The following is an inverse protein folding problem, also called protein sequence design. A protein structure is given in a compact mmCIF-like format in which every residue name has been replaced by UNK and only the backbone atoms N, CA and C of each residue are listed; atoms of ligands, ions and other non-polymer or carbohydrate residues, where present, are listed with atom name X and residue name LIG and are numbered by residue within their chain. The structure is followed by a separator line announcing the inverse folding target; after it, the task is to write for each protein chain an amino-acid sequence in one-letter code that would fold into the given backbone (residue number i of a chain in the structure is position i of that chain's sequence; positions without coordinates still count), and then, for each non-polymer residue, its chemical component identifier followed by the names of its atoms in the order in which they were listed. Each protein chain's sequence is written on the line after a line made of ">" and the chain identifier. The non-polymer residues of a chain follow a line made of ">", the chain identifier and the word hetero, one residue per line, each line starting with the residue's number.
data_IF_731689916234
#
_entry.id   IF_731689916234
#
_cell.length_a   1.000
_cell.length_b   1.000
_cell.length_c   1.000
_cell.angle_alpha   90.00
_cell.angle_beta   90.00
_cell.angle_gamma   90.00
#
_symmetry.space_group_name_H-M   'P 1'
#
loop_
_entity.id
_entity.type
_entity.pdbx_description
1 polymer ?
#
# COMPACT_ATOMS: atom_id res chain seq x y z
N UNK A 1 -31.46 8.66 60.77
CA UNK A 1 -30.06 8.50 59.58
C UNK A 1 -30.89 8.03 58.40
N UNK A 2 -30.88 8.66 57.37
CA UNK A 2 -30.86 7.94 56.02
C UNK A 2 -29.82 8.25 55.08
N UNK A 3 -29.45 6.97 54.96
CA UNK A 3 -27.86 7.05 53.70
C UNK A 3 -28.21 7.51 52.34
N UNK A 4 -27.76 8.87 52.20
CA UNK A 4 -28.05 9.18 51.05
C UNK A 4 -26.81 8.18 49.71
N UNK A 5 -27.67 7.32 48.89
CA UNK A 5 -26.68 6.61 47.35
C UNK A 5 -26.32 8.24 46.66
N UNK A 6 -25.45 8.67 46.18
CA UNK A 6 -24.77 9.08 45.35
C UNK A 6 -24.63 8.39 44.18
N UNK A 7 -25.28 8.48 42.89
CA UNK A 7 -25.24 7.68 41.85
C UNK A 7 -24.33 8.19 41.41
N UNK A 8 -23.19 7.73 40.94
CA UNK A 8 -22.06 8.40 39.96
C UNK A 8 -22.51 7.84 38.58
N UNK A 9 -23.27 8.97 37.70
CA UNK A 9 -23.65 8.86 36.53
C UNK A 9 -22.10 8.78 35.62
N UNK A 10 -21.04 7.43 35.12
CA UNK A 10 -20.14 7.70 34.39
C UNK A 10 -20.77 8.34 33.01
N UNK A 11 -20.34 9.39 32.70
CA UNK A 11 -20.56 10.41 31.56
C UNK A 11 -19.39 9.77 30.57
N UNK A 12 -19.13 8.94 29.80
CA UNK A 12 -18.54 8.42 28.34
C UNK A 12 -18.61 9.34 27.54
N UNK A 13 -18.37 10.67 27.77
CA UNK A 13 -17.85 11.44 26.81
C UNK A 13 -17.53 10.31 25.10
N UNK A 14 -18.77 10.09 24.36
CA UNK A 14 -18.77 10.15 22.99
C UNK A 14 -18.24 11.48 22.47
N UNK A 15 -16.84 11.51 21.81
CA UNK A 15 -16.84 12.67 20.74
C UNK A 15 -17.41 12.53 19.63
N UNK A 16 -18.28 13.33 19.41
CA UNK A 16 -19.30 13.12 18.32
C UNK A 16 -17.86 13.70 17.52
N UNK A 17 -17.59 13.61 16.62
CA UNK A 17 -16.59 14.19 15.56
C UNK A 17 -17.91 14.68 14.49
N UNK A 18 -18.29 16.02 15.26
CA UNK A 18 -19.67 16.06 13.67
C UNK A 18 -18.80 17.04 12.85
N UNK A 19 -18.65 16.68 11.58
CA UNK A 19 -18.49 16.92 10.31
C UNK A 19 -19.43 18.04 9.63
N UNK A 20 -19.17 19.47 10.03
CA UNK A 20 -20.78 20.11 9.23
C UNK A 20 -20.03 20.24 7.77
N UNK A 21 -21.42 19.70 7.15
CA UNK A 21 -21.66 20.11 5.84
C UNK A 21 -22.71 20.88 5.97
N UNK A 22 -22.46 22.32 5.79
CA UNK A 22 -23.64 23.20 5.47
C UNK A 22 -24.14 23.34 4.22
N UNK A 23 -25.43 23.16 3.58
CA UNK A 23 -26.15 23.96 2.49
C UNK A 23 -26.49 25.50 2.88
N UNK A 24 -26.56 26.25 1.75
CA UNK A 24 -26.89 27.10 1.99
C UNK A 24 -27.60 28.10 2.86
N UNK A 25 -28.57 27.25 3.42
CA UNK A 25 -29.61 27.88 4.51
C UNK A 25 -29.66 26.83 5.73
N UNK A 26 -28.76 25.88 5.94
CA UNK A 26 -28.42 25.28 6.86
C UNK A 26 -29.73 24.24 7.30
N UNK A 27 -30.21 23.78 6.12
CA UNK A 27 -30.73 22.40 5.87
C UNK A 27 -30.04 21.49 5.62
N UNK A 28 -29.97 20.21 6.82
CA UNK A 28 -29.05 19.17 6.36
C UNK A 28 -30.04 17.97 6.39
N UNK A 29 -29.18 17.23 5.67
CA UNK A 29 -29.50 15.35 5.74
C UNK A 29 -27.89 15.36 5.91
N UNK A 30 -26.86 14.45 6.91
CA UNK A 30 -26.10 13.84 7.22
C UNK A 30 -26.09 12.52 8.15
N UNK A 31 -24.87 11.60 7.81
CA UNK A 31 -25.23 10.32 8.75
C UNK A 31 -24.57 10.66 10.49
N UNK A 32 -24.99 10.37 11.03
CA UNK A 32 -24.35 10.43 12.19
C UNK A 32 -23.98 9.10 13.23
N UNK A 33 -23.25 8.64 13.58
CA UNK A 33 -22.91 7.33 14.60
C UNK A 33 -22.47 6.05 13.78
N UNK A 34 -21.89 6.26 12.62
CA UNK A 34 -21.28 5.62 11.09
C UNK A 34 -20.28 5.13 12.06
N UNK A 35 -20.19 3.82 12.70
CA UNK A 35 -19.61 3.24 13.67
C UNK A 35 -19.32 1.38 12.78
N UNK A 36 -17.86 1.37 12.90
CA UNK A 36 -17.56 0.16 12.47
C UNK A 36 -17.70 -0.64 13.66
N UNK A 37 -17.38 -2.10 14.02
CA UNK A 37 -17.33 -2.67 15.13
C UNK A 37 -15.77 -2.55 15.54
N UNK A 38 -15.10 -2.12 16.80
CA UNK A 38 -13.90 -1.99 17.04
C UNK A 38 -12.87 -3.03 16.74
N UNK A 39 -13.64 -4.56 16.70
CA UNK A 39 -13.05 -5.64 16.65
C UNK A 39 -12.95 -5.91 15.51
N UNK A 40 -13.40 -4.98 14.75
CA UNK A 40 -12.95 -5.29 12.82
C UNK A 40 -12.16 -4.11 12.63
N UNK A 41 -11.85 -3.60 13.42
CA UNK A 41 -10.93 -1.90 13.58
C UNK A 41 -9.39 -2.42 13.70
N UNK A 42 -8.51 -1.57 12.96
CA UNK A 42 -7.07 -1.79 13.35
C UNK A 42 -6.18 -0.33 13.09
N UNK A 43 -5.80 0.13 14.24
CA UNK A 43 -5.95 1.83 13.86
C UNK A 43 -6.52 2.53 12.94
N UNK A 44 -7.99 2.51 13.62
CA UNK A 44 -8.92 3.27 12.79
C UNK A 44 -9.36 2.87 11.26
N UNK A 45 -8.30 1.74 10.96
CA UNK A 45 -8.93 0.89 9.25
C UNK A 45 -9.67 -0.39 9.23
N UNK A 46 -10.13 -0.46 8.62
CA UNK A 46 -11.02 -1.82 9.01
C UNK A 46 -9.89 -3.05 8.42
N UNK A 47 -9.98 -4.00 9.74
CA UNK A 47 -8.75 -4.90 9.14
C UNK A 47 -9.74 -6.33 8.34
N UNK A 48 -9.03 -6.42 7.36
CA UNK A 48 -8.92 -7.98 6.58
C UNK A 48 -7.94 -8.56 6.93
N UNK A 49 -8.40 -9.55 7.72
CA UNK A 49 -7.70 -10.82 8.23
C UNK A 49 -7.53 -12.23 6.77
N UNK A 50 -6.92 -12.21 6.08
CA UNK A 50 -6.54 -13.21 5.20
C UNK A 50 -6.24 -14.06 5.99
N UNK A 51 -6.01 -14.96 7.03
CA UNK A 51 -5.53 -15.79 8.14
C UNK A 51 -7.07 -16.52 8.40
N UNK A 52 -8.15 -15.72 8.61
CA UNK A 52 -9.78 -16.14 8.93
C UNK A 52 -9.97 -17.22 8.05
N UNK A 53 -10.32 -19.05 8.55
CA UNK A 53 -10.53 -19.66 7.74
C UNK A 53 -12.46 -19.25 6.89
N UNK A 54 -12.99 -18.18 7.01
CA UNK A 54 -14.31 -18.10 6.56
C UNK A 54 -14.08 -17.17 5.50
N UNK A 55 -14.25 -17.70 4.10
CA UNK A 55 -14.01 -17.57 3.02
C UNK A 55 -14.84 -15.48 2.59
N UNK A 56 -15.29 -15.13 3.79
CA UNK A 56 -15.53 -14.03 3.88
C UNK A 56 -15.01 -12.98 5.35
N UNK A 57 -15.00 -11.65 5.20
CA UNK A 57 -14.91 -10.97 6.08
C UNK A 57 -16.31 -10.19 6.42
N UNK A 58 -16.92 -10.39 7.80
CA UNK A 58 -18.15 -9.68 7.87
C UNK A 58 -17.93 -8.50 8.46
N UNK A 59 -18.42 -7.31 8.01
CA UNK A 59 -18.15 -6.15 8.13
C UNK A 59 -19.75 -5.70 9.04
N UNK A 60 -19.37 -5.57 10.31
CA UNK A 60 -20.61 -4.60 11.37
C UNK A 60 -20.88 -3.43 11.64
N UNK A 61 -21.85 -2.59 12.01
CA UNK A 61 -21.77 -1.54 12.61
C UNK A 61 -23.25 -0.76 13.44
N UNK A 62 -22.89 0.53 13.22
CA UNK A 62 -24.27 1.38 13.38
C UNK A 62 -24.17 2.87 12.27
N UNK A 63 -25.44 3.12 11.82
CA UNK A 63 -25.75 4.26 11.09
C UNK A 63 -27.27 4.80 11.89
N UNK A 64 -26.79 6.16 12.08
CA UNK A 64 -27.86 6.98 12.11
C UNK A 64 -27.64 8.31 11.12
N UNK A 65 -28.92 9.24 11.27
CA UNK A 65 -29.04 10.32 10.91
C UNK A 65 -29.57 11.46 11.33
N UNK A 66 -28.96 12.88 10.74
CA UNK A 66 -29.35 14.29 11.22
C UNK A 66 -30.21 14.67 10.12
N UNK A 67 -31.20 15.31 10.93
CA UNK A 67 -32.05 15.99 10.01
C UNK A 67 -32.37 17.47 10.83
N UNK A 68 -31.39 18.39 9.78
CA UNK A 68 -31.69 20.06 10.56
C UNK A 68 -32.87 20.58 10.02
N UNK A 69 -33.20 21.95 9.98
CA UNK A 69 -34.02 23.15 9.05
C UNK A 69 -35.30 22.42 8.62
N UNK A 70 -35.55 22.87 7.51
CA UNK A 70 -36.95 23.31 7.29
C UNK A 70 -37.03 21.30 6.38
N UNK A 71 -36.16 20.97 6.51
CA UNK A 71 -36.15 18.89 6.06
C UNK A 71 -37.06 17.96 6.99
N UNK A 72 -36.40 19.00 8.40
CA UNK A 72 -36.85 17.87 9.50
C UNK A 72 -38.46 17.46 9.66
N UNK A 73 -38.99 18.56 8.80
CA UNK A 73 -40.42 18.66 9.21
C UNK A 73 -41.22 17.73 8.05
N UNK A 74 -40.42 17.66 7.03
CA UNK A 74 -41.29 17.72 5.91
C UNK A 74 -40.48 15.69 5.02
N UNK A 75 -39.41 15.58 5.72
CA UNK A 75 -38.91 14.31 5.46
C UNK A 75 -39.66 13.03 5.63
N UNK A 76 -40.22 11.83 4.84
CA UNK A 76 -40.52 10.96 5.38
C UNK A 76 -39.76 9.79 5.78
N UNK A 77 -38.68 9.45 4.52
CA UNK A 77 -38.54 8.00 4.77
C UNK A 77 -36.55 8.57 4.18
N UNK A 78 -35.62 8.25 4.82
CA UNK A 78 -34.19 8.12 4.21
C UNK A 78 -34.06 6.66 4.23
N UNK A 79 -32.91 6.77 2.85
CA UNK A 79 -32.98 5.43 2.63
C UNK A 79 -31.37 5.15 2.45
N UNK A 80 -30.39 4.63 3.29
CA UNK A 80 -28.99 4.91 3.52
C UNK A 80 -28.26 3.66 2.97
N UNK A 81 -27.48 3.18 2.47
CA UNK A 81 -26.61 1.86 2.01
C UNK A 81 -24.87 2.03 2.32
N UNK A 82 -24.28 0.81 2.99
CA UNK A 82 -23.04 1.60 3.18
C UNK A 82 -22.10 -0.07 2.15
N UNK A 83 -21.41 0.57 1.35
CA UNK A 83 -20.86 -0.31 0.12
C UNK A 83 -19.80 -0.17 0.63
N UNK A 84 -18.61 -1.12 -0.01
CA UNK A 84 -17.20 -1.47 -0.14
C UNK A 84 -16.78 -1.18 -1.42
N UNK A 85 -16.04 0.42 -1.89
CA UNK A 85 -15.28 0.38 -2.94
C UNK A 85 -13.97 -0.21 -2.98
N UNK A 86 -13.74 -0.96 -3.95
CA UNK A 86 -12.01 -1.47 -4.45
C UNK A 86 -11.28 0.10 -4.13
N UNK A 87 -10.14 -0.22 -5.10
CA UNK A 87 -8.59 0.13 -5.15
C UNK A 87 -9.38 1.32 -6.38
N UNK A 88 -10.01 0.65 -7.20
CA UNK A 88 -10.24 1.15 -8.32
C UNK A 88 -10.91 2.00 -8.61
N UNK A 89 -12.17 2.32 -7.49
CA UNK A 89 -13.74 2.79 -7.57
C UNK A 89 -14.47 2.23 -7.90
N UNK A 90 -14.50 0.66 -7.96
CA UNK A 90 -15.37 -0.22 -7.99
C UNK A 90 -16.41 -0.78 -6.67
N UNK A 91 -17.98 -0.02 -6.92
CA UNK A 91 -18.60 -1.05 -5.77
C UNK A 91 -18.13 -2.69 -5.91
N UNK A 92 -17.76 -3.14 -4.88
CA UNK A 92 -17.29 -4.70 -5.01
C UNK A 92 -18.73 -5.13 -4.34
N UNK A 93 -19.15 -4.54 -3.13
CA UNK A 93 -20.45 -5.08 -1.89
C UNK A 93 -20.92 -3.94 -1.41
N UNK A 94 -22.14 -4.46 -0.97
CA UNK A 94 -22.97 -3.46 -0.50
C UNK A 94 -23.85 -4.40 0.76
N UNK A 95 -24.15 -3.19 2.12
CA UNK A 95 -25.00 -3.75 2.88
C UNK A 95 -26.87 -4.12 2.25
N UNK A 96 -27.29 -4.63 3.05
CA UNK A 96 -28.75 -4.38 2.87
C UNK A 96 -29.05 -3.23 3.29
N UNK A 97 -30.03 -2.48 2.51
CA UNK A 97 -30.14 -1.05 2.72
C UNK A 97 -31.30 -0.46 4.50
N UNK A 98 -30.35 0.56 4.75
CA UNK A 98 -31.05 1.07 6.56
C UNK A 98 -32.34 1.83 6.13
N UNK A 99 -33.33 1.69 6.00
CA UNK A 99 -34.47 2.47 6.41
C UNK A 99 -34.48 3.60 7.10
N UNK A 100 -34.72 4.67 6.82
CA UNK A 100 -35.05 5.81 8.58
C UNK A 100 -35.71 6.50 7.93
N UNK A 101 -37.14 6.29 9.02
CA UNK A 101 -38.44 6.91 8.70
C UNK A 101 -38.82 7.89 9.41
N UNK A 102 -39.63 9.11 9.34
CA UNK A 102 -39.97 10.53 9.93
C UNK A 102 -39.91 9.24 11.56
N UNK A 103 -40.88 8.35 12.04
CA UNK A 103 -40.63 7.78 12.95
C UNK A 103 -39.74 7.05 13.84
N UNK A 104 -38.28 7.37 13.41
CA UNK A 104 -36.95 6.88 13.61
C UNK A 104 -36.27 8.69 14.30
N UNK A 105 -37.00 9.80 13.90
CA UNK A 105 -36.53 10.82 14.15
C UNK A 105 -37.99 11.14 15.48
N UNK A 106 -38.43 10.86 16.41
CA UNK A 106 -39.39 11.00 17.42
C UNK A 106 -38.95 10.26 18.27
N UNK A 107 -38.76 11.13 20.03
CA UNK A 107 -38.75 10.98 20.77
C UNK A 107 -39.78 11.13 21.96
N UNK A 108 -40.82 10.58 22.79
CA UNK A 108 -41.98 11.14 23.25
C UNK A 108 -42.83 11.41 22.55
N UNK A 109 -43.18 11.49 21.24
CA UNK A 109 -43.66 12.26 20.28
C UNK A 109 -43.88 13.61 19.28
N UNK A 110 -42.13 13.93 20.23
CA UNK A 110 -41.31 15.26 19.95
C UNK A 110 -40.66 14.61 18.66
N UNK A 111 -40.74 15.33 17.67
CA UNK A 111 -39.56 15.65 16.17
C UNK A 111 -38.19 16.05 16.71
N UNK A 112 -37.06 14.69 16.85
CA UNK A 112 -35.73 15.37 17.06
C UNK A 112 -34.67 15.41 15.92
N UNK A 113 -33.85 16.20 16.19
CA UNK A 113 -32.93 16.15 14.75
C UNK A 113 -31.79 14.72 14.46
N UNK A 114 -31.90 13.82 15.66
CA UNK A 114 -31.15 12.52 15.64
C UNK A 114 -32.00 11.61 15.44
N UNK A 115 -31.57 10.49 14.50
CA UNK A 115 -32.41 9.09 13.88
C UNK A 115 -31.70 8.34 15.21
N UNK A 116 -32.75 7.35 15.94
CA UNK A 116 -32.65 6.02 16.05
C UNK A 116 -31.73 5.37 15.14
N UNK A 117 -30.09 5.56 16.07
CA UNK A 117 -29.31 4.00 14.73
C UNK A 117 -29.14 2.90 14.89
N UNK A 118 -29.63 2.48 13.49
CA UNK A 118 -29.75 1.07 12.53
C UNK A 118 -28.36 0.37 12.05
N UNK A 119 -28.65 -0.74 12.74
CA UNK A 119 -27.30 -1.73 12.38
C UNK A 119 -27.27 -1.74 11.07
N UNK A 120 -25.89 -1.92 10.37
CA UNK A 120 -25.94 -2.71 9.05
C UNK A 120 -25.01 -4.28 9.01
N UNK A 121 -24.87 -4.70 8.85
CA UNK A 121 -23.93 -5.96 8.45
C UNK A 121 -24.23 -6.46 6.88
N UNK A 122 -22.79 -7.07 6.67
CA UNK A 122 -22.61 -7.16 5.44
C UNK A 122 -21.32 -8.40 4.96
N UNK A 123 -21.32 -9.46 4.45
CA UNK A 123 -19.95 -10.50 4.31
C UNK A 123 -18.99 -9.83 2.86
N UNK A 124 -17.72 -9.65 3.05
CA UNK A 124 -17.05 -9.03 2.13
C UNK A 124 -16.29 -10.39 1.58
N UNK A 125 -15.94 -10.51 0.40
CA UNK A 125 -15.81 -11.87 -0.27
C UNK A 125 -14.09 -11.69 -0.91
N UNK A 126 -13.12 -12.46 -0.46
CA UNK A 126 -10.95 -12.56 -0.25
C UNK A 126 -10.88 -11.63 -1.25
N UNK A 127 -11.52 -11.37 -2.46
CA UNK A 127 -10.81 -10.97 -4.00
C UNK A 127 -10.54 -8.97 -4.29
N UNK A 128 -11.42 -8.67 -2.74
CA UNK A 128 -11.66 -7.30 -3.52
C UNK A 128 -10.83 -6.61 -2.34
N UNK A 129 -10.09 -6.62 -1.51
CA UNK A 129 -9.74 -6.48 0.10
C UNK A 129 -8.36 -5.80 -0.06
N UNK A 130 -7.48 -5.26 -0.88
CA UNK A 130 -6.77 -4.46 -0.51
C UNK A 130 -7.04 -3.05 -0.86
N UNK A 131 -6.86 -2.07 -0.55
CA UNK A 131 -6.77 -0.87 -0.77
C UNK A 131 -8.16 0.16 -1.03
N UNK A 132 -9.42 -0.64 -1.08
CA UNK A 132 -10.83 -0.49 -1.17
C UNK A 132 -10.74 0.62 0.26
N UNK A 133 -12.10 1.34 0.29
CA UNK A 133 -12.61 2.07 1.23
C UNK A 133 -14.12 1.99 1.30
N UNK A 134 -14.77 2.05 2.71
CA UNK A 134 -16.19 1.74 2.84
C UNK A 134 -16.47 2.85 2.51
N UNK A 135 -18.13 3.58 2.04
CA UNK A 135 -18.37 4.41 1.88
C UNK A 135 -19.98 4.27 2.11
N UNK A 136 -20.76 5.44 2.78
CA UNK A 136 -22.03 5.19 3.31
C UNK A 136 -22.62 6.49 2.23
N UNK A 137 -23.50 5.84 1.04
CA UNK A 137 -24.87 6.63 0.26
C UNK A 137 -25.90 6.48 0.90
N UNK A 138 -26.51 7.34 0.83
CA UNK A 138 -27.85 7.46 1.10
C UNK A 138 -28.73 8.83 0.16
N UNK A 139 -30.07 8.53 -0.25
CA UNK A 139 -31.44 9.10 -0.54
C UNK A 139 -32.69 9.66 0.37
N UNK A 140 -33.26 10.34 -0.18
CA UNK A 140 -34.25 10.78 1.26
C UNK A 140 -35.54 11.09 0.30
N UNK A 141 -36.69 10.87 1.00
CA UNK A 141 -38.19 10.91 0.46
C UNK A 141 -38.56 11.75 1.15
N UNK A 142 -39.46 12.95 0.61
CA UNK A 142 -40.01 14.34 1.08
C UNK A 142 -41.26 13.67 0.88
N UNK A 143 -42.38 14.40 1.94
CA UNK A 143 -43.89 14.96 1.82
C UNK A 143 -43.89 15.64 0.10
N UNK A 144 -44.94 14.79 -0.82
CA UNK A 144 -45.06 15.43 -1.99
C UNK A 144 -46.39 16.59 -1.46
N UNK A 145 -46.94 16.91 -1.02
CA UNK A 145 -47.72 18.12 -0.10
C UNK A 145 -47.19 19.50 0.30
N UNK A 146 -45.38 18.99 0.56
CA UNK A 146 -44.44 19.89 1.22
C UNK A 146 -43.84 20.92 -0.03
N UNK A 147 -44.30 21.04 -1.31
CA UNK A 147 -43.93 21.49 -2.64
C UNK A 147 -42.56 22.15 -1.88
N UNK A 148 -41.55 21.49 -1.83
CA UNK A 148 -40.34 21.97 -1.75
C UNK A 148 -39.76 21.80 -3.59
N UNK A 149 -39.14 22.95 -3.67
CA UNK A 149 -39.04 23.10 -5.37
C UNK A 149 -37.46 22.04 -5.07
N UNK A 150 -37.23 21.23 -6.28
CA UNK A 150 -36.05 20.65 -6.67
C UNK A 150 -36.41 19.26 -6.15
N UNK A 151 -37.52 18.32 -5.63
CA UNK A 151 -37.54 17.06 -4.74
C UNK A 151 -37.62 16.08 -5.27
N UNK A 152 -38.38 16.47 -6.54
CA UNK A 152 -39.78 15.56 -6.91
C UNK A 152 -39.18 13.95 -8.03
N UNK A 153 -37.73 13.87 -7.72
CA UNK A 153 -37.65 12.46 -8.76
C UNK A 153 -37.27 11.72 -7.69
N UNK A 154 -37.75 10.14 -7.72
CA UNK A 154 -37.45 9.16 -6.62
C UNK A 154 -36.27 8.21 -7.25
N UNK A 155 -35.30 8.28 -6.61
CA UNK A 155 -34.08 7.10 -7.56
C UNK A 155 -33.07 7.25 -6.53
N UNK A 156 -32.03 5.76 -6.58
CA UNK A 156 -31.03 5.90 -6.13
C UNK A 156 -30.06 6.98 -7.42
N UNK A 157 -28.95 7.96 -6.77
CA UNK A 157 -28.64 8.66 -7.25
C UNK A 157 -27.22 8.10 -8.27
N UNK A 158 -27.37 8.46 -9.67
CA UNK A 158 -26.48 8.27 -10.38
C UNK A 158 -25.95 9.87 -9.89
N UNK A 159 -24.60 9.92 -10.61
CA UNK A 159 -23.27 11.47 -10.32
C UNK A 159 -23.82 12.64 -11.05
N UNK A 160 -25.03 12.67 -11.75
CA UNK A 160 -25.45 13.95 -12.71
C UNK A 160 -27.00 14.07 -12.61
N UNK A 161 -27.83 14.28 -12.25
CA UNK A 161 -28.69 15.45 -12.41
C UNK A 161 -28.51 16.80 -11.91
N UNK A 162 -28.70 17.70 -12.46
CA UNK A 162 -28.85 18.87 -12.38
C UNK A 162 -27.25 20.13 -11.90
N UNK A 163 -26.01 19.55 -12.35
CA UNK A 163 -24.63 20.07 -12.51
C UNK A 163 -24.47 20.15 -10.71
N UNK A 164 -25.00 18.94 -9.68
CA UNK A 164 -25.03 19.05 -8.52
C UNK A 164 -25.15 17.63 -8.07
N UNK A 165 -24.01 17.31 -7.45
CA UNK A 165 -24.22 15.64 -7.07
C UNK A 165 -25.25 15.60 -5.89
N UNK A 166 -25.91 14.70 -5.98
CA UNK A 166 -26.67 14.51 -4.64
C UNK A 166 -25.78 14.46 -3.41
N UNK A 167 -26.07 14.79 -2.47
CA UNK A 167 -25.06 15.05 -1.42
C UNK A 167 -24.62 13.84 -0.64
N UNK A 168 -23.21 13.30 -1.27
CA UNK A 168 -22.78 12.21 -0.55
C UNK A 168 -21.72 12.57 0.71
N UNK A 169 -21.68 12.40 1.33
CA UNK A 169 -20.94 12.70 2.39
C UNK A 169 -20.20 11.83 3.00
N UNK A 170 -18.94 12.01 2.41
CA UNK A 170 -17.66 11.01 2.58
C UNK A 170 -17.08 10.60 3.92
N UNK A 171 -17.85 9.97 4.97
CA UNK A 171 -16.95 8.97 5.85
C UNK A 171 -16.38 8.23 5.37
N UNK A 172 -15.09 8.08 5.17
CA UNK A 172 -14.20 6.97 4.18
C UNK A 172 -12.97 6.14 5.67
N UNK A 173 -13.94 4.53 5.76
CA UNK A 173 -12.85 3.99 6.49
C UNK A 173 -11.38 3.55 5.64
N UNK A 174 -10.55 3.88 5.81
CA UNK A 174 -9.42 2.94 4.99
C UNK A 174 -9.37 1.74 5.15
N UNK A 175 -9.39 0.79 4.35
CA UNK A 175 -9.03 -0.87 4.68
C UNK A 175 -7.37 -0.99 4.84
N UNK A 176 -6.79 -2.18 5.55
CA UNK A 176 -6.02 -2.34 5.45
C UNK A 176 -5.37 -3.39 5.75
N UNK A 177 -4.69 -4.56 4.67
CA UNK A 177 -4.00 -5.81 4.62
C UNK A 177 -2.98 -5.71 5.61
N UNK A 178 -3.40 -6.76 6.61
CA UNK A 178 -3.33 -7.32 7.72
C UNK A 178 -2.14 -8.34 7.69
N UNK A 179 -2.19 -9.10 6.24
CA UNK A 179 -1.77 -9.93 6.80
C UNK A 179 -0.64 -9.84 5.41
N UNK A 180 -0.04 -9.10 4.68
CA UNK A 180 1.53 -9.11 4.08
C UNK A 180 2.54 -9.08 5.26
N UNK A 181 3.37 -10.13 5.00
CA UNK A 181 4.41 -10.12 5.48
C UNK A 181 5.20 -9.07 5.10
N UNK A 182 5.78 -8.21 5.94
CA UNK A 182 6.79 -7.02 5.59
C UNK A 182 8.12 -7.19 5.97
N UNK A 183 9.69 -6.85 5.59
CA UNK A 183 10.98 -6.95 5.87
C UNK A 183 11.13 -5.92 6.02
N UNK A 184 11.66 -5.43 7.43
CA UNK A 184 12.57 -4.22 7.42
C UNK A 184 13.88 -4.10 8.09
N UNK A 185 14.64 -3.95 7.17
CA UNK A 185 16.29 -3.92 7.21
C UNK A 185 17.57 -3.70 6.29
N UNK A 186 18.53 -3.79 5.75
CA UNK A 186 19.41 -3.01 4.80
C UNK A 186 19.50 -4.36 3.48
N UNK A 187 19.49 -4.09 2.16
CA UNK A 187 19.61 -5.38 0.77
C UNK A 187 20.93 -5.60 1.35
N UNK A 188 22.23 -5.29 1.39
CA UNK A 188 23.27 -6.00 1.95
C UNK A 188 23.77 -5.78 3.21
N UNK A 189 24.60 -6.68 3.30
CA UNK A 189 25.27 -6.81 5.01
C UNK A 189 26.72 -7.33 4.79
N UNK A 190 27.76 -6.61 5.52
CA UNK A 190 29.27 -7.02 5.68
C UNK A 190 29.52 -8.01 6.68
N UNK A 191 28.79 -7.89 7.92
CA UNK A 191 28.80 -8.55 8.90
C UNK A 191 28.01 -9.17 9.86
N UNK A 192 27.07 -8.07 10.11
CA UNK A 192 25.88 -8.66 10.86
C UNK A 192 24.86 -7.14 11.01
N UNK A 193 23.32 -7.70 10.31
CA UNK A 193 22.07 -6.59 10.68
C UNK A 193 21.21 -7.50 10.83
N UNK A 194 20.21 -6.64 11.79
CA UNK A 194 18.79 -6.44 12.15
C UNK A 194 18.00 -6.70 11.09
N UNK A 195 16.80 -7.43 11.18
CA UNK A 195 15.98 -7.10 10.12
C UNK A 195 14.18 -7.42 11.38
N UNK A 196 13.73 -6.18 11.25
CA UNK A 196 12.32 -6.76 11.60
C UNK A 196 11.13 -6.58 10.81
N UNK A 197 10.15 -7.62 11.34
CA UNK A 197 9.00 -8.36 10.33
C UNK A 197 7.99 -7.67 11.17
N UNK A 198 7.12 -7.49 10.16
CA UNK A 198 5.38 -7.30 10.67
C UNK A 198 4.70 -8.52 9.92
N UNK A 199 3.94 -8.70 11.15
CA UNK A 199 2.78 -10.27 10.72
C UNK A 199 3.89 -11.34 10.76
N UNK A 200 5.17 -11.75 10.91
CA UNK A 200 5.85 -13.09 10.77
C UNK A 200 5.34 -14.52 10.64
N UNK A 201 5.27 -15.18 9.89
CA UNK A 201 4.88 -16.59 10.13
C UNK A 201 6.34 -17.39 10.63
N UNK A 202 6.23 -19.05 9.71
CA UNK A 202 7.77 -19.24 9.84
C UNK A 202 8.68 -19.21 9.49
N UNK A 203 9.90 -18.46 9.93
CA UNK A 203 11.31 -17.86 9.29
C UNK A 203 11.92 -18.49 8.85
N UNK A 204 12.77 -18.45 7.73
CA UNK A 204 13.84 -19.53 7.38
C UNK A 204 14.90 -18.18 6.88
N UNK A 205 15.97 -18.66 6.46
CA UNK A 205 17.19 -18.11 5.40
C UNK A 205 17.29 -19.55 4.44
N UNK A 206 16.98 -19.47 3.15
CA UNK A 206 17.21 -20.22 2.03
C UNK A 206 18.74 -19.93 1.91
N UNK A 207 19.10 -20.32 0.91
CA UNK A 207 21.17 -20.74 0.31
C UNK A 207 22.07 -19.75 1.46
N UNK A 208 21.46 -20.06 2.91
CA UNK A 208 22.44 -19.53 3.83
C UNK A 208 23.52 -20.28 4.29
N UNK A 209 23.49 -21.85 3.65
CA UNK A 209 24.91 -22.94 3.98
C UNK A 209 26.00 -22.31 3.66
N UNK A 210 27.18 -22.52 5.32
CA UNK A 210 28.45 -21.85 4.94
C UNK A 210 28.56 -20.73 4.03
N UNK A 211 27.17 -19.54 4.12
CA UNK A 211 27.55 -17.83 3.85
C UNK A 211 26.64 -17.25 4.96
N UNK A 212 26.01 -17.38 5.96
CA UNK A 212 25.09 -16.91 6.82
C UNK A 212 24.69 -17.48 7.59
N UNK A 213 24.36 -17.21 9.01
CA UNK A 213 23.42 -17.32 9.78
C UNK A 213 21.99 -16.97 10.45
N UNK A 214 21.15 -17.20 10.84
CA UNK A 214 19.67 -16.66 11.14
C UNK A 214 19.70 -16.46 12.54
N UNK A 215 19.39 -16.00 13.33
CA UNK A 215 19.46 -15.88 14.54
C UNK A 215 17.77 -15.09 14.94
N UNK A 216 17.04 -15.61 15.62
CA UNK A 216 16.18 -14.90 16.37
C UNK A 216 16.14 -14.00 17.63
N UNK A 217 16.31 -12.75 17.35
CA UNK A 217 16.49 -11.88 18.75
C UNK A 217 15.54 -11.66 19.75
N UNK A 218 14.05 -11.20 19.18
CA UNK A 218 12.87 -11.22 19.80
C UNK A 218 11.66 -12.21 19.00
N UNK A 219 10.31 -11.92 19.13
CA UNK A 219 9.02 -12.46 18.37
C UNK A 219 9.36 -11.91 16.93
N UNK A 220 9.54 -10.99 16.66
CA UNK A 220 9.30 -9.90 15.12
C UNK A 220 10.95 -9.54 14.93
N UNK A 221 12.02 -9.68 15.44
CA UNK A 221 13.59 -9.10 15.00
C UNK A 221 14.11 -10.67 14.70
N UNK A 222 15.16 -10.33 14.10
CA UNK A 222 15.61 -11.44 13.40
C UNK A 222 17.22 -10.64 12.89
N UNK A 223 18.38 -11.67 13.77
CA UNK A 223 19.51 -10.87 13.37
C UNK A 223 20.33 -11.90 12.14
N UNK A 224 20.89 -11.59 10.71
CA UNK A 224 21.57 -12.20 10.03
C UNK A 224 23.26 -11.60 10.23
N UNK A 225 23.55 -13.07 10.43
CA UNK A 225 25.33 -12.64 10.65
C UNK A 225 26.16 -13.67 9.94
N UNK A 226 27.12 -13.18 9.31
CA UNK A 226 28.09 -13.65 7.96
C UNK A 226 28.57 -14.12 8.70
N UNK A 227 28.90 -15.78 8.09
CA UNK A 227 30.31 -16.92 8.20
C UNK A 227 30.71 -16.61 7.87
N UNK A 228 32.01 -16.20 8.85
CA UNK A 228 33.84 -15.44 8.03
C UNK A 228 33.79 -14.41 7.29
N UNK A 229 34.59 -14.95 6.06
CA UNK A 229 34.48 -14.04 4.56
C UNK A 229 34.00 -14.76 3.93
N UNK A 230 32.96 -15.47 4.09
CA UNK A 230 31.73 -16.18 3.09
C UNK A 230 31.18 -14.59 2.63
N UNK A 231 30.77 -14.95 1.17
CA UNK A 231 30.28 -14.24 -0.02
C UNK A 231 29.20 -14.54 -0.74
N UNK A 232 27.52 -14.06 -0.69
CA UNK A 232 26.45 -14.93 -1.27
C UNK A 232 25.34 -13.65 -0.99
N UNK A 233 24.27 -14.67 -2.02
CA UNK A 233 22.68 -14.30 -1.96
C UNK A 233 22.15 -14.99 -1.18
N UNK A 234 21.39 -14.54 0.03
CA UNK A 234 20.70 -14.98 0.94
C UNK A 234 19.25 -15.01 0.78
N UNK A 235 18.26 -15.77 1.19
CA UNK A 235 16.86 -15.16 1.11
C UNK A 235 15.87 -15.40 2.09
N UNK A 236 15.34 -14.33 2.91
CA UNK A 236 14.93 -14.24 4.14
C UNK A 236 13.46 -14.60 4.00
N UNK A 237 12.92 -15.64 4.31
CA UNK A 237 11.73 -16.56 4.04
C UNK A 237 10.59 -16.23 5.16
N UNK A 238 9.37 -15.89 5.32
CA UNK A 238 8.45 -15.88 5.89
C UNK A 238 7.22 -16.44 5.22
N UNK A 239 6.61 -17.90 6.16
CA UNK A 239 5.80 -18.39 5.35
C UNK A 239 4.00 -17.94 6.72
N UNK A 240 3.57 -17.03 5.88
CA UNK A 240 2.51 -16.81 6.77
C UNK A 240 1.45 -17.19 6.61
N UNK A 241 0.07 -17.84 7.07
CA UNK A 241 -1.03 -18.96 6.51
C UNK A 241 -0.62 -18.82 4.83
N UNK A 242 0.21 -20.09 4.90
CA UNK A 242 0.42 -20.35 3.39
C UNK A 242 0.69 -19.62 2.20
N UNK A 243 1.21 -18.61 2.41
CA UNK A 243 1.26 -17.26 1.63
C UNK A 243 3.50 -17.41 2.32
N UNK A 244 3.95 -17.22 0.87
CA UNK A 244 5.72 -17.13 1.08
C UNK A 244 5.70 -15.42 0.71
N UNK A 245 6.64 -15.06 1.91
CA UNK A 245 6.94 -13.57 1.54
C UNK A 245 8.27 -13.64 1.52
N UNK A 246 9.27 -13.25 0.76
CA UNK A 246 10.94 -13.32 0.74
C UNK A 246 11.56 -11.99 0.61
N UNK A 247 12.82 -11.90 1.44
CA UNK A 247 13.76 -10.80 1.14
C UNK A 247 14.78 -11.33 0.45
N UNK A 248 15.61 -10.63 -0.39
CA UNK A 248 16.94 -11.49 -1.03
C UNK A 248 17.84 -10.31 -0.23
N UNK A 249 18.60 -10.74 0.34
CA UNK A 249 19.85 -10.23 1.39
C UNK A 249 21.59 -10.81 0.41
N UNK A 250 22.12 -9.21 0.05
CA UNK A 250 23.42 -9.84 -0.32
C UNK A 250 24.89 -9.63 0.78
N UNK A 251 24.80 -10.97 0.95
CA UNK A 251 26.37 -11.30 1.86
C UNK A 251 27.71 -11.00 2.03
N UNK A 252 28.20 -9.95 2.82
CA UNK A 252 29.04 -9.34 1.96
C UNK A 252 29.37 -8.32 1.25
N UNK A 253 28.22 -7.75 1.10
CA UNK A 253 27.99 -5.86 0.47
C UNK A 253 27.28 -6.88 -0.73
N UNK A 254 27.54 -5.51 -1.60
CA UNK A 254 27.07 -5.14 -3.14
C UNK A 254 28.09 -5.91 -4.24
N UNK A 255 27.60 -5.87 -5.26
CA UNK A 255 28.59 -6.71 -6.45
C UNK A 255 28.27 -6.32 -7.47
N UNK A 256 29.30 -6.11 -8.37
CA UNK A 256 29.06 -5.78 -9.99
C UNK A 256 28.65 -7.57 -10.45
N UNK A 257 27.17 -7.60 -10.71
CA UNK A 257 26.58 -8.83 -11.86
C UNK A 257 26.85 -9.30 -13.16
N UNK A 258 27.27 -7.96 -13.87
CA UNK A 258 27.46 -8.18 -14.95
C UNK A 258 27.83 -6.61 -15.67
N UNK A 259 28.44 -6.57 -16.73
CA UNK A 259 28.61 -5.15 -18.08
C UNK A 259 27.63 -5.33 -19.12
N UNK A 260 26.73 -4.62 -19.36
CA UNK A 260 25.92 -5.15 -20.32
C UNK A 260 26.03 -3.82 -21.00
N UNK A 261 25.88 -3.89 -22.89
CA UNK A 261 26.07 -3.28 -23.83
C UNK A 261 26.51 -4.00 -25.05
N UNK A 262 27.03 -3.27 -26.13
CA UNK A 262 27.14 -4.36 -27.23
C UNK A 262 28.10 -5.44 -27.35
N UNK A 263 27.96 -5.94 -27.83
CA UNK A 263 29.42 -7.33 -28.09
C UNK A 263 30.08 -7.40 -29.17
N UNK A 264 29.11 -7.01 -29.98
CA UNK A 264 30.08 -6.08 -31.39
C UNK A 264 30.07 -4.85 -31.29
N UNK A 265 30.74 -4.21 -32.59
CA UNK A 265 31.18 -2.59 -32.33
C UNK A 265 31.70 -2.66 -33.84
N UNK A 266 31.96 -1.12 -34.11
CA UNK A 266 32.06 -0.81 -35.55
C UNK A 266 32.80 0.47 -35.33
N UNK A 267 34.00 0.26 -36.57
CA UNK A 267 34.65 1.08 -36.26
C UNK A 267 34.30 2.60 -36.44
N UNK A 268 35.10 3.78 -35.69
CA UNK A 268 34.55 4.90 -36.34
C UNK A 268 33.21 5.42 -35.25
N UNK A 269 33.20 4.69 -34.33
CA UNK A 269 31.70 4.56 -33.18
C UNK A 269 31.47 4.65 -31.66
N UNK A 270 30.86 5.36 -31.22
CA UNK A 270 30.84 5.66 -30.13
C UNK A 270 30.33 4.27 -29.48
N UNK A 271 30.09 4.01 -28.02
CA UNK A 271 29.27 2.92 -27.79
C UNK A 271 29.17 2.88 -25.37
N UNK A 272 28.14 2.74 -25.40
CA UNK A 272 27.20 2.82 -23.75
C UNK A 272 27.94 1.58 -23.29
N UNK A 273 28.33 1.29 -21.88
CA UNK A 273 28.05 0.11 -21.73
C UNK A 273 27.76 0.70 -19.94
N UNK A 274 26.96 -0.23 -19.57
CA UNK A 274 26.50 -0.31 -18.08
C UNK A 274 26.52 -1.06 -17.40
N UNK A 275 27.08 -0.59 -16.29
CA UNK A 275 27.12 -1.85 -14.89
C UNK A 275 25.78 -1.78 -14.01
N UNK A 276 25.60 -3.48 -14.52
CA UNK A 276 24.48 -3.92 -13.29
C UNK A 276 24.84 -4.50 -12.19
N UNK A 277 24.26 -3.88 -11.19
CA UNK A 277 24.88 -5.08 -9.21
C UNK A 277 23.93 -5.55 -8.85
N UNK A 278 24.35 -6.41 -8.37
CA UNK A 278 23.54 -7.14 -7.05
C UNK A 278 23.40 -6.40 -6.08
N UNK A 279 22.08 -6.01 -5.68
CA UNK A 279 21.45 -5.66 -4.60
C UNK A 279 21.88 -4.10 -4.39
N UNK A 280 21.40 -2.86 -3.68
CA UNK A 280 22.02 -1.69 -3.78
C UNK A 280 23.16 -1.15 -3.51
N UNK A 281 23.63 -0.90 -4.89
CA UNK A 281 25.06 -0.58 -5.10
C UNK A 281 25.64 0.85 -3.62
N UNK A 282 26.58 0.49 -3.18
CA UNK A 282 26.79 1.87 -2.29
C UNK A 282 28.11 1.97 -1.85
N UNK A 283 29.29 1.55 -2.35
CA UNK A 283 30.95 1.19 -2.67
C UNK A 283 30.88 1.93 -3.88
N UNK A 284 32.04 1.62 -4.01
CA UNK A 284 32.52 2.81 -5.42
C UNK A 284 33.52 2.43 -6.60
N UNK A 285 33.30 2.33 -7.44
CA UNK A 285 33.95 1.62 -8.46
C UNK A 285 35.39 2.32 -9.15
N UNK A 286 36.02 1.06 -8.11
CA UNK A 286 37.58 1.75 -8.01
C UNK A 286 38.80 2.17 -9.22
N UNK A 287 38.54 1.07 -10.06
CA UNK A 287 38.89 0.97 -11.56
C UNK A 287 38.31 0.54 -12.83
N UNK A 288 38.18 1.37 -13.93
CA UNK A 288 37.11 1.19 -14.81
C UNK A 288 38.40 1.33 -16.13
N UNK A 289 38.44 0.14 -16.80
CA UNK A 289 39.75 0.57 -18.14
C UNK A 289 38.91 -0.37 -19.07
N UNK A 290 39.09 0.49 -20.59
CA UNK A 290 38.92 -0.51 -21.72
C UNK A 290 40.32 -0.34 -21.93
N UNK A 291 40.83 -1.43 -22.80
CA UNK A 291 41.85 -1.83 -23.67
C UNK A 291 42.20 -2.65 -24.69
N UNK A 292 42.40 -2.45 -26.03
CA UNK A 292 43.13 -3.16 -26.94
C UNK A 292 43.10 -2.16 -27.78
N UNK A 293 44.08 -2.70 -28.94
CA UNK A 293 44.83 -1.70 -30.12
C UNK A 293 43.84 -0.92 -30.70
N UNK A 294 42.71 -1.03 -30.55
CA UNK A 294 41.64 -0.14 -31.39
C UNK A 294 40.55 0.45 -30.70
N UNK A 295 40.84 0.44 -29.33
CA UNK A 295 40.26 1.86 -28.30
C UNK A 295 40.75 2.91 -28.64
N UNK A 296 40.39 3.98 -29.15
CA UNK A 296 40.47 5.71 -29.04
C UNK A 296 40.34 6.17 -28.15
N UNK A 297 39.62 6.39 -26.88
CA UNK A 297 39.44 6.60 -25.82
C UNK A 297 38.28 6.03 -24.88
N UNK A 298 37.90 6.02 -23.99
CA UNK A 298 36.95 5.80 -22.98
C UNK A 298 36.59 6.87 -21.89
N UNK A 299 35.25 7.27 -21.85
CA UNK A 299 34.98 8.21 -20.60
C UNK A 299 34.20 7.23 -19.72
N UNK A 300 34.14 7.68 -18.51
CA UNK A 300 33.55 6.68 -16.99
C UNK A 300 32.56 8.17 -16.55
N UNK A 301 31.22 7.80 -16.54
CA UNK A 301 30.44 8.72 -15.45
C UNK A 301 29.57 8.09 -14.90
N UNK A 302 29.66 7.96 -13.37
CA UNK A 302 28.77 7.07 -12.53
C UNK A 302 29.21 5.33 -13.13
N UNK A 303 28.18 5.02 -13.10
CA UNK A 303 28.45 3.42 -13.32
C UNK A 303 27.71 2.93 -15.13
N UNK A 304 28.31 3.88 -16.07
CA UNK A 304 28.43 4.00 -17.09
C UNK A 304 29.74 4.23 -17.95
N UNK A 305 30.59 3.19 -18.82
CA UNK A 305 31.43 3.48 -19.44
C UNK A 305 31.10 4.22 -21.14
N UNK A 306 31.23 5.06 -21.57
CA UNK A 306 31.63 5.44 -22.99
C UNK A 306 32.68 4.62 -23.39
N UNK A 307 33.01 4.02 -24.84
CA UNK A 307 33.88 4.19 -25.41
C UNK A 307 33.95 4.34 -27.02
N UNK A 308 35.26 4.65 -27.36
CA UNK A 308 35.22 5.35 -28.79
C UNK A 308 35.78 4.59 -29.42
N UNK A 309 35.94 3.56 -30.55
CA UNK A 309 36.42 2.71 -31.46
C UNK A 309 37.29 3.96 -32.67
N UNK A 310 38.52 3.32 -32.86
CA UNK A 310 39.53 4.14 -33.60
C UNK A 310 38.66 3.61 -35.32
N UNK A 311 39.19 4.47 -36.19
CA UNK A 311 38.87 4.20 -37.72
C UNK A 311 39.41 2.34 -38.08
N UNK A 312 39.07 1.86 -38.86
CA UNK A 312 39.43 0.79 -39.59
C UNK A 312 39.18 0.69 -41.17
N UNK A 313 40.42 0.20 -41.65
CA UNK A 313 40.50 -0.04 -43.09
C UNK A 313 39.37 -1.63 -43.38
N UNK A 314 38.93 -1.41 -44.57
CA UNK A 314 37.76 -2.32 -44.56
C UNK A 314 38.28 -3.84 -44.85
N UNK A 315 39.56 -4.08 -44.82
CA UNK A 315 39.97 -5.30 -44.93
C UNK A 315 40.93 -5.83 -43.56
N UNK A 316 40.82 -5.39 -42.68
CA UNK A 316 41.39 -5.51 -41.54
C UNK A 316 40.44 -6.44 -40.67
N UNK A 317 41.36 -7.68 -40.11
CA UNK A 317 40.79 -8.66 -39.51
C UNK A 317 40.09 -7.71 -38.07
N UNK A 318 38.73 -8.28 -37.35
CA UNK A 318 38.17 -7.97 -36.30
C UNK A 318 39.18 -8.31 -34.75
N UNK A 319 38.98 -6.89 -34.03
CA UNK A 319 40.06 -6.74 -33.09
C UNK A 319 39.09 -6.78 -31.90
N UNK A 320 39.68 -7.40 -30.76
CA UNK A 320 39.44 -7.51 -29.44
C UNK A 320 39.84 -6.17 -28.84
N UNK A 321 38.29 -5.88 -27.92
CA UNK A 321 38.67 -4.91 -26.32
C UNK A 321 37.88 -5.85 -25.43
N UNK A 322 38.76 -5.33 -23.98
CA UNK A 322 38.47 -5.84 -23.02
C UNK A 322 38.09 -4.77 -22.39
N UNK A 323 36.61 -4.82 -21.73
CA UNK A 323 36.01 -3.86 -20.58
C UNK A 323 35.89 -4.06 -19.44
N UNK A 324 36.66 -3.59 -18.40
CA UNK A 324 36.94 -4.33 -17.11
C UNK A 324 36.65 -2.99 -16.05
N UNK A 325 35.74 -3.78 -14.89
CA UNK A 325 35.13 -2.83 -13.66
C UNK A 325 36.05 -3.29 -12.71
N UNK A 326 36.39 -2.63 -11.85
CA UNK A 326 36.60 -3.06 -10.47
C UNK A 326 36.49 -2.55 -9.56
N UNK A 327 35.35 -2.84 -9.36
CA UNK A 327 34.40 -2.54 -7.58
C UNK A 327 34.82 -2.80 -6.28
N UNK A 328 35.27 -1.96 -5.18
CA UNK A 328 35.09 -1.51 -3.88
C UNK A 328 33.81 -1.48 -3.28
N UNK A 329 33.06 -2.75 -2.79
CA UNK A 329 31.96 -2.45 -2.20
C UNK A 329 31.83 -1.91 -0.44
N UNK A 330 30.67 -1.79 -0.05
CA UNK A 330 30.73 -1.34 1.42
C UNK A 330 31.20 -1.85 2.27
N UNK A 331 31.70 -3.36 2.04
CA UNK A 331 32.41 -4.01 2.91
C UNK A 331 33.65 -4.10 2.98
N UNK A 332 33.97 -3.06 1.67
CA UNK A 332 36.00 -3.07 1.72
C UNK A 332 36.49 -4.48 0.78
N UNK A 333 35.08 -5.40 0.40
CA UNK A 333 35.91 -6.16 -1.17
C UNK A 333 35.95 -5.36 -2.30
N UNK A 334 37.06 -6.27 -2.56
CA UNK A 334 37.16 -5.88 -4.76
C UNK A 334 37.19 -7.13 -5.01
N UNK A 335 36.17 -6.57 -6.14
CA UNK A 335 35.89 -7.16 -6.73
C UNK A 335 35.52 -6.95 -8.56
N UNK A 336 36.16 -7.96 -9.25
CA UNK A 336 36.51 -7.58 -11.02
C UNK A 336 35.33 -8.02 -11.83
N UNK A 337 34.92 -7.65 -12.77
CA UNK A 337 34.11 -7.92 -13.55
C UNK A 337 34.53 -7.88 -15.35
N UNK A 338 34.54 -8.66 -15.98
CA UNK A 338 34.97 -8.11 -17.16
C UNK A 338 34.48 -8.50 -18.51
N UNK A 339 34.42 -8.25 -19.71
CA UNK A 339 33.42 -8.12 -20.80
C UNK A 339 34.39 -8.09 -22.24
N UNK A 340 34.23 -8.76 -22.54
CA UNK A 340 34.79 -8.70 -24.17
C UNK A 340 34.18 -8.36 -25.20
N UNK A 341 34.68 -7.32 -26.00
CA UNK A 341 33.49 -7.28 -27.00
C UNK A 341 34.53 -7.06 -28.45
N UNK A 342 33.71 -7.69 -29.68
CA UNK A 342 34.38 -7.53 -31.04
C UNK A 342 34.62 -6.37 -31.99
N UNK A 343 35.29 -5.68 -32.14
CA UNK A 343 35.13 -4.90 -33.23
C UNK A 343 35.55 -5.07 -34.84
N UNK A 344 34.56 -4.69 -35.63
CA UNK A 344 34.54 -4.88 -36.92
C UNK A 344 34.74 -3.48 -37.72
N UNK A 345 35.55 -3.63 -38.97
CA UNK A 345 35.69 -2.51 -39.74
C UNK A 345 34.85 -1.81 -39.78
#
# INVERSE_FOLDING_TARGET
>A
MKKFFILIILATGLFIESVSAQDDNGNLIYPTNFNVKNDQLSNGRIKFDSSSPVGSVGISGTCGMIVSGIYKNFVTKIIAQVVLIDKDGVVKHSAPSMEFYKSDFMINGVMTQISIAKPFEFNVGRGTMSGGYLELRYKYEFDAAANIPNLTQSGWAPAVTHNKEWFIHNKKYETIDLARTTFTGPNSICNEETYTLVSPGAITLENAANVATLTRIDNNTYKITRIGSANGIVTLKSVFNRNAYSKEIYIGGSRISKISGPTTVYSDQEYQYQLEFGGVATGQVTRFKASGTFLQDYTVNGNYIKIQTKPMLNNMTPKQILIEAVYQNECGLIESTNLNITAYP
#
